data_IF_440162730692
#
_entry.id   IF_440162730692
#
_cell.length_a   1.000
_cell.length_b   1.000
_cell.length_c   1.000
_cell.angle_alpha   90.00
_cell.angle_beta   90.00
_cell.angle_gamma   90.00
#
_symmetry.space_group_name_H-M   'P 1'
#
loop_
_entity.id
_entity.type
_entity.pdbx_description
1 polymer ?
#
# COMPACT_ATOMS: atom_id res chain seq x y z
N UNK A 1 -21.70 -4.79 4.90
CA UNK A 1 -20.46 -4.29 3.38
C UNK A 1 -20.28 -2.87 2.81
N UNK A 2 -21.59 -2.11 2.70
CA UNK A 2 -21.31 -0.86 2.26
C UNK A 2 -21.10 0.25 3.20
N UNK A 3 -20.62 -0.03 4.00
CA UNK A 3 -20.34 0.76 5.41
C UNK A 3 -18.50 0.32 5.20
N UNK A 4 -18.31 -0.87 5.38
CA UNK A 4 -16.91 -1.34 5.25
C UNK A 4 -16.17 -0.84 3.99
N UNK A 5 -17.09 -0.95 2.83
CA UNK A 5 -16.38 -0.37 1.70
C UNK A 5 -15.99 1.59 2.20
N UNK A 6 -17.43 1.78 2.30
CA UNK A 6 -17.14 3.21 2.24
C UNK A 6 -15.42 3.95 3.52
N UNK A 7 -15.40 2.83 4.22
CA UNK A 7 -14.77 3.37 5.47
C UNK A 7 -12.66 3.24 4.64
N UNK A 8 -12.91 2.14 3.49
CA UNK A 8 -12.00 1.38 2.82
C UNK A 8 -11.36 2.57 1.96
N UNK A 9 -12.43 2.95 1.18
CA UNK A 9 -12.04 3.44 -0.21
C UNK A 9 -11.74 5.24 0.50
N UNK A 10 -12.31 5.89 1.71
CA UNK A 10 -12.05 7.26 2.24
C UNK A 10 -10.32 6.30 2.61
N UNK A 11 -10.10 5.12 3.30
CA UNK A 11 -8.39 5.19 3.96
C UNK A 11 -7.66 5.14 2.61
N UNK A 12 -7.95 4.57 1.77
CA UNK A 12 -7.64 4.46 -0.05
C UNK A 12 -7.36 6.02 -0.76
N UNK A 13 -7.88 6.87 -0.78
CA UNK A 13 -7.90 8.32 -0.95
C UNK A 13 -7.31 8.97 -0.26
N UNK A 14 -6.84 8.91 1.39
CA UNK A 14 -6.88 9.66 2.14
C UNK A 14 -5.11 10.05 1.93
N UNK A 15 -4.50 8.49 1.68
CA UNK A 15 -2.76 7.96 1.78
C UNK A 15 -2.79 8.27 0.35
N UNK A 16 -3.92 8.25 -0.60
CA UNK A 16 -3.34 8.39 -2.05
C UNK A 16 -2.62 10.29 -2.16
N UNK A 17 -3.82 11.09 -1.54
CA UNK A 17 -3.94 11.88 -1.54
C UNK A 17 -2.39 12.64 -0.46
N UNK A 18 -2.18 11.72 0.85
CA UNK A 18 -0.90 12.08 1.62
C UNK A 18 0.37 11.81 0.36
N UNK A 19 -0.09 11.10 -0.15
CA UNK A 19 1.15 10.68 -1.29
C UNK A 19 1.21 11.97 -2.29
N UNK A 20 0.27 12.36 -2.66
CA UNK A 20 0.25 13.47 -3.89
C UNK A 20 0.81 14.51 -2.67
N UNK A 21 0.59 15.22 -1.86
CA UNK A 21 1.31 16.19 -1.04
C UNK A 21 2.50 15.98 -0.47
N UNK A 22 3.34 14.77 0.27
CA UNK A 22 4.62 14.52 0.03
C UNK A 22 5.41 14.94 -1.31
N UNK A 23 4.83 14.28 -2.89
CA UNK A 23 4.90 14.84 -4.10
C UNK A 23 5.18 16.53 -4.29
N UNK A 24 4.25 16.63 -4.09
CA UNK A 24 4.18 18.30 -4.55
C UNK A 24 5.34 19.14 -3.16
N UNK A 25 5.32 18.80 -2.47
CA UNK A 25 5.68 19.59 -1.26
C UNK A 25 7.37 19.00 -1.33
N UNK A 26 7.77 17.71 -2.24
CA UNK A 26 9.07 17.85 -2.73
C UNK A 26 9.60 18.86 -3.93
N UNK A 27 8.73 18.95 -4.83
CA UNK A 27 8.86 19.43 -6.09
C UNK A 27 8.89 21.15 -5.75
N UNK A 28 8.15 21.45 -4.74
CA UNK A 28 8.66 22.85 -3.99
C UNK A 28 9.56 23.59 -3.39
N UNK A 29 10.37 22.28 -3.48
CA UNK A 29 11.32 22.72 -2.52
C UNK A 29 11.53 22.69 -0.40
N UNK A 30 10.21 22.82 -0.46
CA UNK A 30 10.02 22.87 1.08
C UNK A 30 10.29 21.85 1.66
N UNK A 31 10.99 20.88 1.21
CA UNK A 31 12.02 19.86 1.86
C UNK A 31 13.31 20.43 1.58
N UNK A 32 13.72 21.23 2.55
CA UNK A 32 14.84 21.95 2.70
C UNK A 32 16.55 20.97 2.90
N UNK A 33 15.98 19.97 2.22
CA UNK A 33 16.90 18.38 2.69
C UNK A 33 16.76 17.26 1.41
N UNK A 34 16.22 17.63 0.15
CA UNK A 34 16.61 17.10 -1.15
C UNK A 34 17.84 16.82 -1.58
N UNK A 35 17.93 15.38 -1.33
CA UNK A 35 19.37 14.87 -1.90
C UNK A 35 20.60 15.07 -0.94
N UNK A 36 20.33 14.74 0.53
CA UNK A 36 21.17 14.95 1.38
C UNK A 36 22.11 13.80 1.60
N UNK A 37 21.51 12.58 1.15
CA UNK A 37 22.05 11.44 0.68
C UNK A 37 22.58 10.62 -0.19
N UNK A 38 22.62 11.70 -1.38
CA UNK A 38 22.74 11.33 -2.70
C UNK A 38 24.50 10.94 -3.14
N UNK A 39 25.49 11.43 -2.14
CA UNK A 39 26.87 11.86 -2.68
C UNK A 39 27.36 10.00 -1.81
N UNK A 40 26.62 9.22 -0.80
CA UNK A 40 26.27 7.96 -0.32
C UNK A 40 26.48 6.80 -1.59
N UNK A 41 26.81 6.67 -2.69
CA UNK A 41 26.73 5.82 -4.02
C UNK A 41 26.17 3.99 -3.15
N UNK A 42 26.87 4.00 -1.78
CA UNK A 42 26.99 2.42 -1.08
C UNK A 42 25.55 2.36 -0.53
N UNK A 43 25.15 3.71 -0.05
CA UNK A 43 24.20 3.46 0.83
C UNK A 43 22.31 3.41 -0.29
N UNK A 44 22.61 4.74 -1.31
CA UNK A 44 21.81 4.37 -2.09
C UNK A 44 21.29 2.97 -3.20
N UNK A 45 22.54 2.48 -3.15
CA UNK A 45 22.63 1.08 -3.91
C UNK A 45 21.65 -0.13 -2.76
N UNK A 46 22.31 -0.20 -1.61
CA UNK A 46 21.51 -1.15 -0.49
C UNK A 46 20.22 -1.13 -0.17
N UNK A 47 19.85 1.02 -0.10
CA UNK A 47 18.69 0.80 -0.37
C UNK A 47 17.51 0.79 -1.07
N UNK A 48 18.34 0.89 -2.10
CA UNK A 48 17.30 0.53 -3.42
C UNK A 48 17.41 -1.26 -3.85
N UNK A 49 18.58 -1.69 -3.54
CA UNK A 49 18.15 -2.88 -3.45
C UNK A 49 17.64 -3.58 -2.30
N UNK A 50 17.27 -3.18 -1.00
CA UNK A 50 16.38 -3.61 -0.02
C UNK A 50 15.07 -3.06 0.02
N UNK A 51 14.52 -2.06 -0.59
CA UNK A 51 13.74 -1.87 -1.31
C UNK A 51 12.36 -2.09 -2.36
N UNK A 52 13.34 -2.54 -3.64
CA UNK A 52 13.20 -3.48 -4.79
C UNK A 52 12.66 -5.15 -4.19
N UNK A 53 13.32 -5.86 -3.09
CA UNK A 53 13.30 -6.92 -2.78
C UNK A 53 11.37 -6.73 -2.27
N UNK A 54 11.14 -6.00 -1.18
CA UNK A 54 10.61 -5.73 -0.18
C UNK A 54 8.98 -5.69 -1.58
N UNK A 55 9.24 -4.22 -2.20
CA UNK A 55 8.09 -4.08 -3.23
C UNK A 55 7.68 -4.99 -4.02
N UNK A 56 8.70 -6.14 -4.38
CA UNK A 56 8.50 -7.40 -5.02
C UNK A 56 7.74 -8.28 -4.63
N UNK A 57 7.88 -8.63 -3.23
CA UNK A 57 7.36 -9.37 -2.25
C UNK A 57 6.13 -8.93 -1.55
N UNK A 58 5.69 -7.79 -1.45
CA UNK A 58 4.60 -7.25 -1.25
C UNK A 58 3.34 -7.46 -2.26
N UNK A 59 4.32 -7.09 -3.24
CA UNK A 59 3.01 -7.10 -4.32
C UNK A 59 2.10 -8.14 -4.48
N UNK A 60 2.90 -9.74 -4.91
CA UNK A 60 2.30 -10.99 -4.45
C UNK A 60 1.31 -11.59 -3.14
N UNK A 61 2.11 -10.76 -2.36
CA UNK A 61 1.15 -10.92 -0.55
C UNK A 61 0.18 -10.35 -0.54
N UNK A 62 -0.12 -9.19 -1.05
CA UNK A 62 -1.41 -8.34 -0.96
C UNK A 62 -2.31 -9.00 -2.15
N UNK A 63 -1.68 -9.35 -3.15
CA UNK A 63 -2.94 -9.68 -3.58
C UNK A 63 -3.40 -11.02 -3.45
N UNK A 64 -2.55 -11.73 -2.46
CA UNK A 64 -3.32 -13.45 -2.17
C UNK A 64 -3.28 -13.22 -0.75
N UNK A 65 -3.22 -12.32 -0.21
CA UNK A 65 -3.43 -12.43 1.11
C UNK A 65 -4.87 -12.72 1.97
N UNK A 66 -5.95 -12.74 0.99
CA UNK A 66 -7.28 -13.23 1.40
C UNK A 66 -7.62 -14.93 1.08
N UNK A 67 -6.58 -15.76 0.27
CA UNK A 67 -6.16 -16.91 0.26
C UNK A 67 -5.89 -17.74 1.34
N UNK A 68 -4.96 -17.08 1.94
CA UNK A 68 -4.60 -17.69 3.50
C UNK A 68 -6.01 -18.47 4.47
N UNK A 69 -5.73 -19.75 4.58
CA UNK A 69 -6.55 -20.37 5.45
C UNK A 69 -6.89 -20.04 6.56
N UNK A 70 -5.80 -19.21 7.34
CA UNK A 70 -5.35 -18.40 8.82
C UNK A 70 -6.78 -17.38 8.81
N UNK A 71 -6.31 -16.64 8.01
CA UNK A 71 -7.05 -15.46 7.68
C UNK A 71 -8.41 -15.68 7.20
N UNK A 72 -8.71 -16.72 6.43
CA UNK A 72 -10.11 -16.32 6.14
C UNK A 72 -11.23 -16.92 7.08
N UNK A 73 -10.35 -18.43 7.88
CA UNK A 73 -10.78 -19.06 9.12
C UNK A 73 -11.19 -17.73 10.15
N UNK A 74 -10.35 -16.99 10.18
CA UNK A 74 -9.92 -15.53 11.40
C UNK A 74 -11.46 -14.76 11.17
N UNK A 75 -11.64 -14.32 9.82
CA UNK A 75 -12.69 -13.09 8.83
C UNK A 75 -14.44 -14.21 9.23
N UNK A 76 -14.22 -15.46 8.71
CA UNK A 76 -15.52 -16.36 8.92
C UNK A 76 -16.03 -16.86 10.28
N UNK A 77 -15.01 -16.76 11.61
CA UNK A 77 -15.38 -17.37 13.03
C UNK A 77 -15.52 -15.68 13.77
N UNK A 78 -15.23 -14.13 12.96
CA UNK A 78 -16.09 -13.40 14.17
C UNK A 78 -17.32 -13.41 13.43
N UNK A 79 -18.37 -13.59 13.91
CA UNK A 79 -20.10 -13.48 13.67
C UNK A 79 -20.51 -12.14 14.40
N UNK A 80 -19.32 -11.08 13.96
CA UNK A 80 -19.57 -9.25 14.38
C UNK A 80 -20.44 -9.10 13.18
N UNK A 81 -21.35 -8.50 13.84
CA UNK A 81 -22.51 -8.06 12.07
C UNK A 81 -21.94 -6.83 11.12
N UNK A 82 -21.16 -6.32 12.25
CA UNK A 82 -20.32 -5.53 11.54
C UNK A 82 -19.23 -5.51 10.54
N UNK A 83 -18.87 -6.91 10.24
CA UNK A 83 -17.40 -7.15 9.39
C UNK A 83 -16.52 -6.78 9.74
N UNK A 84 -16.19 -6.59 11.49
CA UNK A 84 -15.19 -5.57 11.56
C UNK A 84 -13.55 -6.61 11.42
N UNK A 85 -13.42 -7.92 11.44
CA UNK A 85 -12.38 -8.44 10.83
C UNK A 85 -12.03 -8.55 9.71
N UNK A 86 -13.18 -8.28 9.09
CA UNK A 86 -12.89 -7.96 7.32
C UNK A 86 -12.20 -6.71 6.64
N UNK A 87 -12.72 -5.74 7.97
CA UNK A 87 -12.45 -4.25 7.26
C UNK A 87 -10.86 -4.21 7.94
N UNK A 88 -10.38 -4.73 8.84
CA UNK A 88 -8.67 -5.05 9.69
C UNK A 88 -8.26 -5.65 8.47
N UNK A 89 -8.12 -6.93 8.24
CA UNK A 89 -7.45 -7.50 7.15
C UNK A 89 -7.32 -6.29 5.67
N UNK A 90 -8.72 -6.32 5.46
CA UNK A 90 -8.89 -5.41 4.00
C UNK A 90 -7.94 -3.80 4.26
N UNK A 91 -7.61 -3.40 5.12
CA UNK A 91 -6.96 -2.16 6.08
C UNK A 91 -5.64 -2.56 5.73
N UNK A 92 -5.05 -4.08 6.35
CA UNK A 92 -3.64 -4.12 6.35
C UNK A 92 -3.67 -4.51 4.71
N UNK A 93 -4.36 -4.91 4.11
CA UNK A 93 -3.81 -5.55 2.66
C UNK A 93 -3.33 -4.38 1.66
N UNK A 94 -4.45 -3.00 2.12
CA UNK A 94 -4.02 -1.36 1.43
C UNK A 94 -2.99 -1.27 2.03
N UNK A 95 -2.66 -1.27 3.23
CA UNK A 95 -1.21 -0.52 3.81
C UNK A 95 -0.34 -1.32 3.15
N UNK A 96 -0.23 -2.78 3.22
CA UNK A 96 1.12 -3.25 2.45
C UNK A 96 1.35 -2.82 1.26
N UNK A 97 0.99 -1.95 0.38
CA UNK A 97 1.35 -1.13 -0.55
C UNK A 97 1.54 -0.09 -0.70
N UNK A 98 0.33 0.57 -0.07
CA UNK A 98 0.22 2.57 0.20
C UNK A 98 1.25 2.54 1.48
N UNK A 99 1.80 2.05 2.35
CA UNK A 99 2.81 2.07 2.98
C UNK A 99 4.45 2.01 2.39
N UNK A 100 4.76 1.30 1.45
CA UNK A 100 6.01 1.30 0.46
C UNK A 100 5.57 2.16 -0.49
N UNK A 101 4.70 2.96 -0.89
CA UNK A 101 4.43 3.60 -1.64
C UNK A 101 4.73 5.34 -1.54
N UNK A 102 4.42 5.32 -0.15
CA UNK A 102 4.70 6.75 0.68
C UNK A 102 6.41 6.69 0.82
N UNK A 103 6.98 5.34 1.55
CA UNK A 103 8.37 5.70 1.74
C UNK A 103 9.10 5.67 0.56
N UNK A 104 8.85 4.94 -0.44
CA UNK A 104 9.19 5.16 -1.98
C UNK A 104 9.41 6.73 -2.34
N UNK A 105 8.21 6.97 -2.02
CA UNK A 105 8.05 8.59 -3.00
C UNK A 105 9.17 9.51 -1.76
N UNK A 106 8.83 9.35 -0.55
CA UNK A 106 9.89 10.02 0.33
C UNK A 106 11.64 9.73 -0.09
N UNK A 107 11.91 8.24 -0.20
CA UNK A 107 13.37 8.31 -0.92
C UNK A 107 13.19 8.73 -1.90
N UNK A 108 12.95 8.48 -3.16
CA UNK A 108 13.12 9.53 -4.49
C UNK A 108 13.09 10.67 -3.76
N UNK A 109 13.07 11.35 -3.00
CA UNK A 109 13.93 12.91 -2.84
C UNK A 109 14.54 13.04 -1.73
N UNK A 110 14.70 12.36 -1.09
CA UNK A 110 16.28 11.69 -0.34
C UNK A 110 17.17 11.66 -1.17
N UNK A 111 17.28 10.88 -1.75
CA UNK A 111 18.45 9.72 -2.47
C UNK A 111 18.58 10.87 -4.05
N UNK A 112 17.25 11.47 -4.47
CA UNK A 112 17.24 11.65 -5.76
C UNK A 112 17.50 10.41 -6.72
N UNK A 113 17.02 9.47 -6.71
CA UNK A 113 17.08 8.17 -7.20
C UNK A 113 15.56 7.81 -7.71
N UNK A 114 15.81 7.87 -9.41
CA UNK A 114 14.40 7.26 -10.18
C UNK A 114 13.85 6.50 -9.96
N UNK A 115 14.55 4.85 -9.52
CA UNK A 115 13.99 3.79 -8.68
C UNK A 115 12.96 3.82 -7.95
N UNK A 116 13.73 4.44 -7.07
CA UNK A 116 12.25 4.55 -6.38
C UNK A 116 11.37 5.08 -6.28
N UNK A 117 11.19 6.08 -7.36
CA UNK A 117 9.82 6.50 -8.32
C UNK A 117 9.14 5.58 -9.15
N UNK A 118 10.25 4.77 -9.85
CA UNK A 118 9.27 3.94 -10.50
C UNK A 118 8.57 2.54 -9.43
N UNK A 119 9.66 2.15 -8.28
CA UNK A 119 9.16 1.61 -7.73
C UNK A 119 7.39 2.14 -6.44
N UNK A 120 7.33 3.39 -6.70
CA UNK A 120 6.15 4.02 -6.19
C UNK A 120 5.04 4.11 -7.16
N UNK A 121 5.25 4.47 -8.68
CA UNK A 121 4.72 4.11 -9.42
C UNK A 121 4.03 2.81 -9.63
N UNK A 122 4.79 2.06 -9.97
CA UNK A 122 4.32 0.59 -9.86
C UNK A 122 3.27 0.08 -8.64
N UNK A 123 3.63 0.21 -7.24
CA UNK A 123 2.40 0.04 -6.18
C UNK A 123 1.34 0.90 -6.77
N UNK A 124 1.40 2.00 -6.78
CA UNK A 124 0.11 2.71 -7.20
C UNK A 124 -0.48 1.84 -8.42
N UNK A 125 0.15 1.38 -9.47
CA UNK A 125 -0.55 0.68 -10.36
C UNK A 125 -1.40 -0.36 -9.97
N UNK A 126 -0.54 -1.38 -9.06
CA UNK A 126 -0.85 -2.13 -8.45
C UNK A 126 -2.42 -2.17 -7.08
N UNK A 127 -1.70 -0.70 -6.85
CA UNK A 127 -3.04 -0.58 -6.10
C UNK A 127 -4.65 -0.45 -6.16
N UNK A 128 -4.93 -0.59 -7.85
CA UNK A 128 -5.76 -0.14 -8.82
C UNK A 128 -6.55 -1.52 -8.46
N UNK A 129 -6.12 -3.20 -8.79
CA UNK A 129 -5.96 -4.10 -8.87
C UNK A 129 -6.55 -4.74 -7.15
N UNK A 130 -6.35 -3.54 -6.00
CA UNK A 130 -7.27 -4.18 -4.84
C UNK A 130 -8.13 -3.08 -4.34
N UNK A 131 -8.55 -2.21 -5.44
CA UNK A 131 -9.62 -1.24 -5.33
C UNK A 131 -10.63 -1.91 -4.68
N UNK A 132 -11.12 -1.43 -3.15
CA UNK A 132 -11.87 -1.63 -2.50
C UNK A 132 -13.72 -0.94 -3.34
N UNK A 133 -13.77 -2.13 -3.77
CA UNK A 133 -15.64 -1.70 -4.00
C UNK A 133 -16.33 -2.73 -3.70
N UNK A 134 -17.69 -2.43 -3.46
CA UNK A 134 -18.79 -2.69 -2.92
C UNK A 134 -18.97 -4.19 -3.35
N UNK A 135 -19.24 -4.15 -5.14
CA UNK A 135 -19.42 -5.40 -5.36
C UNK A 135 -17.84 -6.52 -5.32
N UNK A 136 -17.02 -5.83 -5.39
CA UNK A 136 -15.62 -6.61 -4.78
C UNK A 136 -15.32 -6.98 -3.55
N UNK A 137 -16.10 -6.43 -2.87
CA UNK A 137 -16.06 -6.71 -1.03
C UNK A 137 -17.03 -8.15 -0.98
N UNK A 138 -18.23 -7.88 -1.48
CA UNK A 138 -18.88 -9.25 -1.47
C UNK A 138 -18.58 -10.29 -2.13
N UNK A 139 -17.88 -10.17 -3.57
CA UNK A 139 -17.37 -10.73 -4.01
C UNK A 139 -16.38 -12.25 -3.37
N UNK A 140 -15.70 -11.27 -3.01
CA UNK A 140 -14.47 -11.81 -2.00
C UNK A 140 -15.10 -12.26 -0.70
N UNK A 141 -15.84 -12.18 -0.04
CA UNK A 141 -16.79 -12.61 1.51
C UNK A 141 -17.38 -13.63 1.04
N UNK A 142 -18.12 -13.66 -0.13
CA UNK A 142 -19.19 -14.63 -0.58
C UNK A 142 -18.10 -16.07 -0.91
N UNK A 143 -17.02 -15.40 -1.71
CA UNK A 143 -16.08 -16.82 -1.79
C UNK A 143 -15.38 -16.74 -1.00
N UNK A 144 -15.33 -16.66 0.39
CA UNK A 144 -14.52 -17.13 1.44
C UNK A 144 -15.35 -17.97 2.27
N UNK A 145 -16.79 -18.43 2.07
CA UNK A 145 -18.18 -19.24 2.53
C UNK A 145 -18.01 -20.41 2.21
N UNK A 146 -17.62 -20.61 0.77
CA UNK A 146 -17.45 -21.63 0.19
C UNK A 146 -16.34 -22.30 0.10
#
# INVERSE_FOLDING_TARGET
>A
MKQAEKILTINYFIVLAFTLVIIVFGENDWLNNVGIMHDDKSSDFIMTSIMEIITICLIPVSLRLFKFKKIRNGILSDTTENHSSFIAWAIVRLGMLQLPMIVNAILYYMYMNVAFGYMGIILFLVSFFIFPTVERCNFEYERMKG
#
